data_IF_373265221922
#
_entry.id   IF_373265221922
#
_cell.length_a   1.000
_cell.length_b   1.000
_cell.length_c   1.000
_cell.angle_alpha   90.00
_cell.angle_beta   90.00
_cell.angle_gamma   90.00
#
_symmetry.space_group_name_H-M   'P 1'
#
loop_
_entity.id
_entity.type
_entity.pdbx_description
1 polymer ?
#
# COMPACT_ATOMS: atom_id res chain seq x y z
N UNK A 1 75.80 38.41 -13.08
CA UNK A 1 74.19 38.94 -12.35
C UNK A 1 74.45 40.04 -11.32
N UNK A 2 75.38 40.83 -11.13
CA UNK A 2 75.13 42.06 -11.72
C UNK A 2 74.08 43.15 -11.71
N UNK A 3 74.61 44.20 -11.13
CA UNK A 3 74.47 45.67 -11.02
C UNK A 3 74.86 46.23 -10.40
N UNK A 4 75.88 46.52 -9.73
CA UNK A 4 76.50 47.67 -10.70
C UNK A 4 75.63 49.17 -10.54
N UNK A 5 76.68 50.01 -9.66
CA UNK A 5 76.97 51.36 -10.53
C UNK A 5 77.84 52.49 -9.30
N UNK A 6 78.90 52.85 -9.25
CA UNK A 6 79.37 53.40 -9.92
C UNK A 6 79.71 54.76 -9.20
N UNK A 7 80.82 55.15 -8.89
CA UNK A 7 81.89 55.95 -9.06
C UNK A 7 81.85 57.56 -9.60
N UNK A 8 82.55 58.57 -8.57
CA UNK A 8 83.94 58.68 -9.88
C UNK A 8 84.73 59.77 -8.61
N UNK A 9 86.14 59.26 -8.77
CA UNK A 9 87.36 59.65 -9.01
C UNK A 9 87.38 61.88 -8.27
N UNK A 10 88.71 61.68 -7.69
CA UNK A 10 90.09 62.24 -8.07
C UNK A 10 90.83 62.66 -6.78
N UNK A 11 92.23 62.56 -7.51
CA UNK A 11 93.52 62.97 -7.42
C UNK A 11 94.11 63.40 -5.86
N UNK A 12 95.46 62.63 -5.51
CA UNK A 12 96.89 62.69 -5.73
C UNK A 12 97.31 64.26 -4.91
N UNK A 13 97.78 64.67 -3.80
CA UNK A 13 99.57 64.32 -3.89
C UNK A 13 99.70 64.59 -2.23
N UNK A 14 100.83 63.68 -2.07
CA UNK A 14 101.91 64.03 -1.38
C UNK A 14 102.41 65.59 -0.85
N UNK A 15 102.21 66.05 0.33
CA UNK A 15 103.68 66.41 1.61
C UNK A 15 102.82 67.01 2.87
N UNK A 16 103.93 66.50 3.54
CA UNK A 16 104.04 67.30 5.02
C UNK A 16 104.18 68.64 4.92
N UNK A 17 104.08 69.73 5.99
CA UNK A 17 104.67 69.65 7.22
C UNK A 17 103.77 70.48 8.41
N UNK A 18 104.46 70.27 9.61
CA UNK A 18 104.68 70.98 10.72
C UNK A 18 103.00 71.70 11.86
N UNK A 19 102.83 71.14 12.45
CA UNK A 19 103.04 72.11 13.87
C UNK A 19 101.75 72.97 14.36
N UNK A 20 100.84 73.67 15.24
CA UNK A 20 100.60 72.74 16.30
C UNK A 20 99.77 73.88 16.77
N UNK A 21 98.66 73.37 17.34
CA UNK A 21 97.48 73.44 18.62
C UNK A 21 96.23 73.76 17.58
N UNK A 22 95.53 72.91 18.51
CA UNK A 22 93.87 72.90 19.15
C UNK A 22 93.84 72.04 19.87
N UNK A 23 93.88 71.99 20.99
CA UNK A 23 93.94 70.70 21.73
C UNK A 23 92.90 70.68 22.68
N UNK A 24 91.39 71.51 22.24
CA UNK A 24 90.62 72.05 22.68
C UNK A 24 89.36 70.52 22.39
N UNK A 25 89.34 70.79 20.67
CA UNK A 25 88.08 69.57 20.29
C UNK A 25 88.62 68.16 20.63
N UNK A 26 89.59 67.70 20.61
CA UNK A 26 89.90 66.02 21.07
C UNK A 26 89.02 66.22 22.48
N UNK A 27 89.41 66.85 23.82
CA UNK A 27 88.42 66.46 24.99
C UNK A 27 87.24 66.41 24.63
N UNK A 28 86.15 67.50 24.17
CA UNK A 28 85.30 67.30 23.89
C UNK A 28 84.45 66.02 23.11
N UNK A 29 85.75 65.56 22.12
CA UNK A 29 85.31 64.55 21.53
C UNK A 29 85.52 63.34 21.77
N UNK A 30 86.79 63.52 23.07
CA UNK A 30 86.31 61.92 23.95
C UNK A 30 85.87 61.71 24.85
N UNK A 31 84.88 62.64 25.45
CA UNK A 31 83.92 62.94 26.56
C UNK A 31 82.44 62.26 25.84
N UNK A 32 82.50 62.95 24.24
CA UNK A 32 81.01 62.39 23.71
C UNK A 32 81.13 61.13 23.38
N UNK A 33 82.60 60.24 22.67
CA UNK A 33 82.90 58.94 22.61
C UNK A 33 82.27 57.98 24.05
N UNK A 34 82.75 58.77 25.01
CA UNK A 34 82.58 57.85 26.12
C UNK A 34 81.30 57.92 26.53
N UNK A 35 80.55 58.95 26.32
CA UNK A 35 79.07 58.83 26.38
C UNK A 35 77.84 58.18 25.34
N UNK A 36 78.80 58.04 24.79
CA UNK A 36 78.08 56.80 23.41
C UNK A 36 78.37 55.48 24.07
N UNK A 37 79.76 54.89 24.26
CA UNK A 37 79.51 53.98 24.88
C UNK A 37 78.83 53.68 26.27
N UNK A 38 78.86 54.40 27.20
CA UNK A 38 78.26 54.56 28.29
C UNK A 38 76.56 54.18 27.51
N UNK A 39 75.81 54.77 26.59
CA UNK A 39 74.86 54.85 26.33
C UNK A 39 74.34 53.32 25.41
N UNK A 40 75.89 52.90 24.81
CA UNK A 40 75.24 51.55 24.04
C UNK A 40 75.70 50.49 24.70
N UNK A 41 76.45 50.57 25.79
CA UNK A 41 76.54 49.55 26.73
C UNK A 41 75.15 49.37 27.55
N UNK A 42 74.63 50.19 28.14
CA UNK A 42 72.68 50.18 28.91
C UNK A 42 72.53 49.76 27.37
N UNK A 43 72.01 49.81 26.17
CA UNK A 43 71.53 49.64 25.82
C UNK A 43 71.25 48.20 24.94
N UNK A 44 72.61 47.59 25.16
CA UNK A 44 73.17 46.62 25.31
C UNK A 44 72.32 45.50 25.91
N UNK A 45 72.80 45.91 27.10
CA UNK A 45 72.16 45.17 28.56
C UNK A 45 70.52 45.17 28.56
N UNK A 46 69.73 46.55 28.38
CA UNK A 46 68.25 46.33 27.82
C UNK A 46 67.85 45.37 26.91
N UNK A 47 68.52 45.22 25.72
CA UNK A 47 68.76 44.41 25.08
C UNK A 47 68.61 42.57 25.16
N UNK A 48 69.77 42.45 26.04
CA UNK A 48 70.26 40.92 26.65
C UNK A 48 69.27 41.15 27.81
N UNK A 49 68.32 41.94 28.48
CA UNK A 49 67.29 41.52 29.49
C UNK A 49 66.03 41.62 28.88
N UNK A 50 65.61 42.13 27.67
CA UNK A 50 64.72 42.12 26.57
C UNK A 50 64.65 40.51 25.98
N UNK A 51 66.03 40.37 25.48
CA UNK A 51 66.07 38.80 25.11
C UNK A 51 65.46 38.07 25.77
N UNK A 52 66.13 37.98 27.62
CA UNK A 52 65.94 36.69 28.41
C UNK A 52 64.21 36.79 28.49
N UNK A 53 64.11 38.34 28.60
CA UNK A 53 62.35 38.28 29.09
C UNK A 53 61.81 37.33 27.64
N UNK A 54 62.09 37.78 26.15
CA UNK A 54 61.40 36.91 25.01
C UNK A 54 61.70 35.50 25.25
N UNK A 55 62.75 35.18 25.92
CA UNK A 55 62.71 33.46 25.99
C UNK A 55 62.33 33.05 27.04
N UNK A 56 62.14 33.75 27.97
CA UNK A 56 61.11 33.28 28.94
C UNK A 56 59.10 33.18 28.70
N UNK A 57 58.86 34.37 27.98
CA UNK A 57 57.59 34.39 27.20
C UNK A 57 57.80 33.57 25.84
N UNK A 58 58.45 32.83 25.20
CA UNK A 58 58.21 32.08 24.42
C UNK A 58 58.34 30.37 24.96
N UNK A 59 58.02 30.22 25.94
CA UNK A 59 58.53 28.71 26.09
C UNK A 59 59.24 27.73 25.93
N UNK A 60 60.69 28.24 25.87
CA UNK A 60 61.74 27.40 24.94
C UNK A 60 61.57 25.81 25.02
N UNK A 61 61.29 25.11 24.51
CA UNK A 61 61.30 23.44 24.21
C UNK A 61 59.82 22.96 24.50
N UNK A 62 59.41 23.40 25.75
CA UNK A 62 58.34 22.92 26.57
C UNK A 62 57.10 23.18 25.99
N UNK A 63 57.04 24.60 25.15
CA UNK A 63 55.49 24.90 24.36
C UNK A 63 55.84 23.77 22.98
N UNK A 64 56.93 23.80 22.38
CA UNK A 64 57.15 22.55 20.99
C UNK A 64 56.80 21.53 21.58
N UNK A 65 57.13 20.70 22.39
CA UNK A 65 56.71 19.34 22.65
C UNK A 65 54.97 18.90 23.16
N UNK A 66 54.85 20.22 24.00
CA UNK A 66 53.32 20.57 24.12
C UNK A 66 52.01 20.50 23.31
N UNK A 67 53.10 21.86 22.44
CA UNK A 67 52.01 22.31 21.08
C UNK A 67 52.15 20.63 19.78
N UNK A 68 53.36 19.93 20.09
CA UNK A 68 53.24 19.05 19.50
C UNK A 68 52.93 17.65 19.69
N UNK A 69 52.59 17.75 21.19
CA UNK A 69 51.42 16.41 21.64
C UNK A 69 49.86 17.41 21.53
N UNK A 70 49.51 18.21 21.47
CA UNK A 70 48.29 19.17 20.91
C UNK A 70 47.97 18.87 19.81
N UNK A 71 48.84 18.55 18.56
CA UNK A 71 49.08 18.38 17.30
C UNK A 71 48.38 17.32 17.08
N UNK A 72 49.32 16.01 18.08
CA UNK A 72 49.41 14.80 17.81
C UNK A 72 47.73 14.20 18.14
N UNK A 73 47.41 14.77 19.57
CA UNK A 73 46.19 14.47 19.76
C UNK A 73 45.43 15.05 18.97
N UNK A 74 44.72 16.26 18.07
CA UNK A 74 44.03 16.61 17.52
C UNK A 74 44.29 15.79 16.19
N UNK A 75 45.06 15.34 15.47
CA UNK A 75 45.32 14.26 14.61
C UNK A 75 44.45 13.18 14.76
N UNK A 76 45.02 12.31 16.03
CA UNK A 76 44.10 11.55 16.59
C UNK A 76 42.59 11.79 16.35
N UNK A 77 42.22 12.60 17.03
CA UNK A 77 40.81 13.00 16.78
C UNK A 77 39.83 13.39 15.82
N UNK A 78 41.18 14.01 14.61
CA UNK A 78 40.73 14.14 13.33
C UNK A 78 40.30 12.87 12.86
N UNK A 79 41.23 11.92 12.76
CA UNK A 79 41.42 10.24 12.20
C UNK A 79 39.90 9.53 13.08
N UNK A 80 39.69 9.75 14.07
CA UNK A 80 38.83 9.39 15.11
C UNK A 80 37.17 9.29 14.18
N UNK A 81 37.40 11.04 14.22
CA UNK A 81 36.19 11.43 13.72
C UNK A 81 35.74 11.19 12.05
N UNK A 82 37.12 11.32 11.13
CA UNK A 82 36.57 10.62 10.02
C UNK A 82 36.26 9.39 9.78
N UNK A 83 36.63 8.09 10.72
CA UNK A 83 36.42 6.48 10.54
C UNK A 83 34.94 7.05 11.41
N UNK A 84 34.59 7.82 11.95
CA UNK A 84 33.08 7.67 12.46
C UNK A 84 31.94 8.06 11.42
N UNK A 85 32.68 9.11 10.85
CA UNK A 85 31.56 9.78 9.40
C UNK A 85 31.90 8.52 8.38
N UNK A 86 32.80 7.84 7.74
CA UNK A 86 33.01 6.76 6.93
C UNK A 86 31.77 5.89 7.62
N UNK A 87 31.82 5.24 8.60
CA UNK A 87 31.12 4.25 9.45
C UNK A 87 29.60 5.05 9.40
N UNK A 88 29.17 6.38 9.63
CA UNK A 88 27.84 6.63 9.46
C UNK A 88 27.13 6.97 7.87
N UNK A 89 28.47 7.52 6.93
CA UNK A 89 27.66 7.15 5.53
C UNK A 89 28.07 5.74 5.16
N UNK A 90 28.29 5.34 5.27
CA UNK A 90 28.30 3.45 5.36
C UNK A 90 26.49 3.29 5.54
N UNK A 91 26.65 3.13 7.32
CA UNK A 91 24.97 3.14 7.55
C UNK A 91 23.88 3.77 7.04
N UNK A 92 24.11 5.64 6.81
CA UNK A 92 22.90 6.08 6.16
C UNK A 92 22.48 5.22 4.28
N UNK A 93 24.31 4.81 3.70
CA UNK A 93 24.18 3.96 2.49
C UNK A 93 23.02 2.94 2.68
N UNK A 94 23.49 1.79 3.58
CA UNK A 94 22.81 1.26 4.26
C UNK A 94 21.51 0.94 4.37
N UNK A 95 20.93 1.90 4.94
CA UNK A 95 19.77 2.72 5.37
C UNK A 95 19.32 3.10 4.14
N UNK A 96 19.55 2.93 2.99
CA UNK A 96 18.83 3.37 1.36
C UNK A 96 17.31 3.52 1.82
N UNK A 97 16.65 4.50 1.27
CA UNK A 97 15.65 4.75 1.45
C UNK A 97 14.88 3.66 1.52
N UNK A 98 13.69 3.54 2.62
CA UNK A 98 13.30 2.55 3.16
C UNK A 98 12.76 1.75 2.34
N UNK A 99 13.18 1.01 1.74
CA UNK A 99 12.93 0.28 0.62
C UNK A 99 10.95 -0.50 0.40
N UNK A 100 10.21 -0.53 1.39
CA UNK A 100 9.08 -0.62 1.74
C UNK A 100 8.11 0.29 1.39
N UNK A 101 8.94 2.08 2.05
CA UNK A 101 8.64 3.47 1.92
C UNK A 101 8.46 3.37 0.02
N UNK A 102 9.10 3.20 -0.53
CA UNK A 102 9.37 3.47 -2.06
C UNK A 102 8.84 2.22 -2.72
N UNK A 103 8.49 1.34 -2.35
CA UNK A 103 7.48 0.35 -2.76
C UNK A 103 5.65 0.56 -2.09
N UNK A 104 5.60 1.08 -1.09
CA UNK A 104 4.18 1.53 -0.91
C UNK A 104 4.08 3.03 -1.55
N UNK A 105 4.67 3.71 -1.80
CA UNK A 105 4.51 4.74 -2.35
C UNK A 105 4.15 4.34 -3.86
N UNK A 106 5.04 3.45 -4.59
CA UNK A 106 4.81 3.19 -5.85
C UNK A 106 3.50 2.67 -6.11
N UNK A 107 2.95 1.35 -5.45
CA UNK A 107 1.44 1.15 -5.18
C UNK A 107 0.96 1.74 -4.86
N UNK A 108 0.49 3.10 -4.36
CA UNK A 108 -0.31 4.02 -3.98
C UNK A 108 -0.16 4.81 -5.16
N UNK A 109 0.69 5.12 -6.06
CA UNK A 109 0.59 6.05 -7.21
C UNK A 109 -0.10 4.92 -8.39
N UNK A 110 -0.06 3.47 -8.30
CA UNK A 110 -0.70 2.69 -9.39
C UNK A 110 -2.08 2.53 -8.80
N UNK A 111 -2.65 2.81 -7.07
CA UNK A 111 -3.95 2.67 -7.33
C UNK A 111 -4.52 4.14 -7.28
N UNK A 112 -3.52 5.43 -7.57
CA UNK A 112 -4.43 6.51 -7.46
C UNK A 112 -4.71 6.63 -9.13
N UNK A 113 -3.73 5.85 -10.21
CA UNK A 113 -4.05 6.15 -11.30
C UNK A 113 -5.35 5.50 -12.08
N UNK A 114 -5.34 4.11 -11.60
CA UNK A 114 -6.66 3.13 -11.40
C UNK A 114 -8.01 4.03 -11.15
N UNK A 115 -7.87 4.76 -9.79
CA UNK A 115 -8.88 5.79 -9.54
C UNK A 115 -9.43 6.99 -10.54
N UNK A 116 -8.39 6.97 -10.71
CA UNK A 116 -8.71 8.43 -11.91
C UNK A 116 -8.84 8.10 -13.34
N UNK A 117 -8.71 6.87 -13.46
CA UNK A 117 -9.34 5.88 -15.05
C UNK A 117 -10.43 6.01 -14.84
N UNK A 118 -10.75 5.24 -13.29
CA UNK A 118 -12.40 4.97 -12.94
C UNK A 118 -13.52 6.48 -12.59
N UNK A 119 -12.76 7.26 -12.49
CA UNK A 119 -13.63 8.80 -12.12
C UNK A 119 -14.24 9.22 -13.80
N UNK A 120 -12.88 9.27 -14.59
CA UNK A 120 -12.97 9.88 -16.15
C UNK A 120 -13.87 8.53 -16.85
N UNK A 121 -14.06 8.10 -16.21
CA UNK A 121 -15.38 6.54 -16.87
C UNK A 121 -16.38 6.80 -16.52
N UNK A 122 -16.44 6.88 -15.61
CA UNK A 122 -17.59 7.44 -14.65
C UNK A 122 -18.77 9.08 -14.60
N UNK A 123 -17.73 9.72 -14.68
CA UNK A 123 -17.82 11.14 -15.29
C UNK A 123 -18.59 11.23 -17.22
N UNK A 124 -17.77 9.62 -18.26
CA UNK A 124 -18.45 9.89 -19.38
C UNK A 124 -19.55 8.98 -19.68
N UNK A 125 -19.83 8.12 -18.36
CA UNK A 125 -20.61 7.50 -18.33
C UNK A 125 -21.86 8.34 -17.87
N UNK A 126 -21.93 9.44 -16.76
CA UNK A 126 -23.34 10.37 -16.34
C UNK A 126 -23.23 11.23 -17.51
N UNK A 127 -22.32 11.68 -18.19
CA UNK A 127 -22.71 12.74 -19.29
C UNK A 127 -23.46 12.36 -20.39
N UNK A 128 -23.53 10.74 -20.56
CA UNK A 128 -24.47 9.84 -21.16
C UNK A 128 -25.53 10.19 -20.87
N UNK A 129 -25.76 9.43 -20.01
CA UNK A 129 -27.36 9.64 -18.70
C UNK A 129 -28.05 10.55 -19.00
N UNK A 130 -27.10 11.65 -18.44
CA UNK A 130 -27.39 13.18 -18.19
C UNK A 130 -28.15 13.48 -20.11
N UNK A 131 -27.61 12.88 -21.11
CA UNK A 131 -28.32 13.34 -22.87
C UNK A 131 -29.53 12.49 -22.61
N UNK A 132 -29.31 11.28 -22.37
CA UNK A 132 -30.81 10.19 -22.37
C UNK A 132 -31.86 10.67 -21.35
N UNK A 133 -31.16 11.09 -20.45
CA UNK A 133 -32.35 11.93 -19.76
C UNK A 133 -33.08 13.21 -20.16
N UNK A 134 -32.71 13.93 -21.29
CA UNK A 134 -32.46 15.09 -21.65
C UNK A 134 -33.37 14.93 -22.76
N UNK A 135 -33.33 13.27 -23.44
CA UNK A 135 -34.01 13.20 -24.70
C UNK A 135 -35.53 12.73 -24.16
N UNK A 136 -35.73 12.06 -23.26
CA UNK A 136 -36.58 11.78 -22.44
C UNK A 136 -37.56 13.06 -22.23
N UNK A 137 -37.12 13.72 -21.50
CA UNK A 137 -38.05 15.17 -21.35
C UNK A 137 -38.21 15.26 -22.64
N UNK A 138 -37.15 15.70 -23.53
CA UNK A 138 -38.25 16.52 -24.32
C UNK A 138 -39.32 15.69 -25.28
N UNK A 139 -39.31 13.76 -25.27
CA UNK A 139 -40.19 13.25 -25.58
C UNK A 139 -41.50 13.23 -24.70
N UNK A 140 -41.60 13.54 -23.58
CA UNK A 140 -42.62 13.58 -22.60
C UNK A 140 -42.92 14.71 -23.11
N UNK A 141 -42.48 16.08 -23.32
CA UNK A 141 -43.08 17.54 -23.50
C UNK A 141 -43.84 17.19 -24.75
N UNK A 142 -43.39 16.82 -25.68
CA UNK A 142 -44.16 16.17 -26.59
C UNK A 142 -44.89 15.44 -26.58
N UNK A 143 -45.39 14.12 -25.75
CA UNK A 143 -46.53 13.27 -25.80
C UNK A 143 -47.37 14.18 -24.94
N UNK A 144 -47.02 15.38 -23.82
CA UNK A 144 -48.61 16.25 -23.57
C UNK A 144 -48.61 16.97 -24.73
N UNK A 145 -48.28 17.38 -25.14
CA UNK A 145 -48.76 18.01 -26.42
C UNK A 145 -49.59 17.55 -27.18
N UNK A 146 -48.93 16.22 -27.37
CA UNK A 146 -50.33 15.38 -28.49
C UNK A 146 -51.36 14.85 -27.52
N UNK A 147 -51.37 14.81 -26.00
CA UNK A 147 -52.43 14.38 -25.65
C UNK A 147 -53.51 15.69 -25.65
N UNK A 148 -52.94 16.83 -25.02
CA UNK A 148 -53.69 17.67 -25.31
C UNK A 148 -54.75 18.06 -26.77
N UNK A 149 -53.93 18.17 -28.43
CA UNK A 149 -54.27 17.81 -29.01
C UNK A 149 -55.52 17.04 -29.45
N UNK A 150 -55.29 15.27 -29.05
CA UNK A 150 -56.23 14.53 -28.62
C UNK A 150 -57.39 14.53 -27.48
N UNK A 151 -57.38 15.61 -27.05
CA UNK A 151 -58.16 16.00 -25.93
C UNK A 151 -59.47 16.93 -26.25
N UNK A 152 -58.65 17.69 -27.27
CA UNK A 152 -59.43 18.82 -27.79
C UNK A 152 -60.31 17.82 -28.99
N UNK A 153 -59.78 17.33 -29.95
CA UNK A 153 -60.30 16.86 -30.82
C UNK A 153 -61.71 15.55 -30.42
N UNK A 154 -61.00 14.96 -29.05
CA UNK A 154 -62.51 14.06 -28.38
C UNK A 154 -63.32 15.32 -28.02
N UNK A 155 -63.07 15.84 -27.47
CA UNK A 155 -64.67 17.38 -26.90
C UNK A 155 -65.24 18.11 -28.19
N UNK A 156 -64.56 17.49 -29.44
CA UNK A 156 -65.17 17.96 -30.47
C UNK A 156 -65.55 16.69 -31.46
N UNK A 157 -65.75 15.63 -30.85
CA UNK A 157 -66.34 14.38 -31.46
C UNK A 157 -67.83 14.43 -31.10
N UNK A 158 -68.35 13.57 -31.76
CA UNK A 158 -69.93 13.53 -31.35
C UNK A 158 -69.30 12.27 -30.06
N UNK A 159 -70.37 12.03 -29.50
CA UNK A 159 -70.55 11.39 -28.22
C UNK A 159 -70.47 10.09 -28.60
N UNK A 160 -69.15 9.00 -28.18
CA UNK A 160 -69.02 8.04 -28.14
C UNK A 160 -69.81 7.17 -26.76
N UNK A 161 -70.93 6.74 -27.04
CA UNK A 161 -71.39 6.13 -25.46
C UNK A 161 -70.53 4.81 -25.26
N UNK A 162 -69.82 5.26 -24.46
CA UNK A 162 -69.01 3.53 -23.79
C UNK A 162 -69.02 3.51 -22.26
N UNK A 163 -70.19 3.02 -21.39
CA UNK A 163 -70.28 3.58 -20.38
C UNK A 163 -69.19 2.21 -19.35
N UNK A 164 -68.22 3.07 -18.91
CA UNK A 164 -67.26 2.67 -18.27
C UNK A 164 -67.65 2.67 -16.76
N UNK A 165 -67.84 1.63 -16.48
CA UNK A 165 -68.27 1.22 -15.10
C UNK A 165 -66.83 1.85 -13.90
N UNK A 166 -67.12 2.35 -12.29
CA UNK A 166 -66.16 2.54 -11.70
C UNK A 166 -65.81 1.23 -11.23
N UNK A 167 -63.91 1.30 -11.27
CA UNK A 167 -63.35 0.53 -10.72
C UNK A 167 -63.02 -0.47 -9.32
N UNK A 168 -63.45 -1.34 -9.17
CA UNK A 168 -63.34 -2.41 -8.11
C UNK A 168 -61.74 -2.84 -7.93
N UNK A 169 -61.22 -2.54 -6.61
CA UNK A 169 -59.71 -2.78 -6.10
C UNK A 169 -59.33 -4.72 -6.67
N UNK A 170 -58.14 -4.72 -7.80
CA UNK A 170 -57.83 -5.85 -8.04
C UNK A 170 -57.96 -5.73 -9.68
N UNK A 171 -59.17 -5.34 -9.94
CA UNK A 171 -59.58 -6.08 -11.13
C UNK A 171 -59.58 -4.73 -12.62
N UNK A 172 -58.95 -4.82 -13.80
CA UNK A 172 -59.22 -3.80 -14.45
C UNK A 172 -60.18 -3.58 -15.06
N UNK A 173 -60.64 -2.61 -15.70
CA UNK A 173 -61.94 -2.55 -16.51
C UNK A 173 -61.71 -3.28 -17.91
N UNK A 174 -60.70 -3.65 -18.14
CA UNK A 174 -60.87 -4.53 -19.54
C UNK A 174 -60.72 -6.28 -18.84
N UNK A 175 -60.41 -6.78 -18.01
CA UNK A 175 -60.60 -7.54 -17.32
C UNK A 175 -61.83 -8.15 -16.72
N UNK A 176 -62.61 -6.91 -16.45
CA UNK A 176 -64.27 -6.95 -16.03
C UNK A 176 -64.94 -7.11 -17.44
N UNK A 177 -64.63 -6.34 -18.55
CA UNK A 177 -64.88 -6.74 -20.03
C UNK A 177 -65.01 -8.16 -19.86
N UNK A 178 -63.83 -8.70 -20.28
CA UNK A 178 -63.31 -9.85 -20.89
C UNK A 178 -63.98 -11.23 -20.22
N UNK A 179 -63.75 -11.01 -18.93
CA UNK A 179 -64.77 -12.15 -17.78
C UNK A 179 -66.76 -11.71 -18.58
N UNK A 180 -67.07 -10.35 -18.61
CA UNK A 180 -68.87 -10.49 -19.14
C UNK A 180 -68.48 -11.26 -20.20
N UNK A 181 -67.92 -11.04 -21.35
CA UNK A 181 -67.37 -11.66 -22.68
C UNK A 181 -67.25 -12.98 -22.53
N UNK A 182 -66.90 -13.57 -21.48
CA UNK A 182 -66.25 -14.64 -21.45
C UNK A 182 -65.05 -15.27 -22.07
N UNK A 183 -64.29 -14.46 -22.69
CA UNK A 183 -62.49 -14.57 -22.58
C UNK A 183 -62.00 -14.97 -21.62
N UNK A 184 -61.72 -15.54 -21.45
CA UNK A 184 -60.54 -16.41 -20.54
C UNK A 184 -59.03 -16.39 -20.46
N UNK A 185 -58.67 -16.81 -22.13
CA UNK A 185 -56.99 -16.83 -22.67
C UNK A 185 -57.16 -15.56 -23.73
N UNK A 186 -56.35 -15.07 -23.73
CA UNK A 186 -55.92 -14.13 -24.72
C UNK A 186 -54.73 -14.14 -25.11
N UNK A 187 -54.75 -15.01 -26.59
CA UNK A 187 -53.36 -15.20 -27.14
C UNK A 187 -53.43 -14.35 -28.39
N UNK A 188 -52.30 -13.28 -27.48
CA UNK A 188 -52.20 -12.17 -28.57
C UNK A 188 -51.54 -12.57 -30.19
N UNK A 189 -50.31 -13.57 -30.39
CA UNK A 189 -50.01 -13.89 -31.61
C UNK A 189 -51.42 -14.72 -32.49
N UNK A 190 -52.33 -15.57 -32.05
CA UNK A 190 -53.55 -15.79 -32.88
C UNK A 190 -54.67 -14.12 -33.06
N UNK A 191 -54.46 -13.38 -32.23
CA UNK A 191 -55.34 -12.20 -32.34
C UNK A 191 -54.74 -11.40 -33.62
N UNK A 192 -53.33 -11.44 -33.64
CA UNK A 192 -52.94 -10.42 -34.15
C UNK A 192 -53.05 -11.21 -35.73
N UNK A 193 -52.65 -12.63 -35.83
CA UNK A 193 -53.00 -13.55 -37.16
C UNK A 193 -54.84 -13.33 -37.75
N UNK A 194 -55.67 -13.00 -36.74
CA UNK A 194 -56.93 -13.05 -37.07
C UNK A 194 -57.20 -11.50 -37.55
N UNK A 195 -56.22 -10.24 -36.94
CA UNK A 195 -56.27 -8.84 -37.67
C UNK A 195 -55.72 -9.28 -39.22
N UNK A 196 -54.37 -10.07 -39.30
CA UNK A 196 -54.10 -9.89 -40.85
C UNK A 196 -54.96 -10.34 -41.39
N UNK A 197 -55.84 -11.37 -41.15
CA UNK A 197 -56.39 -12.21 -42.39
C UNK A 197 -57.56 -10.60 -42.10
N UNK A 198 -58.19 -10.44 -41.86
CA UNK A 198 -59.11 -9.24 -41.31
C UNK A 198 -58.45 -7.91 -42.29
N UNK A 199 -57.42 -7.76 -42.26
CA UNK A 199 -56.84 -6.56 -42.98
C UNK A 199 -56.63 -6.15 -44.53
N UNK A 200 -56.37 -8.15 -44.60
CA UNK A 200 -56.28 -8.19 -46.21
C UNK A 200 -58.00 -8.36 -46.98
N UNK A 201 -58.89 -7.80 -46.13
CA UNK A 201 -59.89 -7.78 -47.17
C UNK A 201 -60.38 -6.20 -47.61
N UNK A 202 -60.90 -6.64 -48.89
CA UNK A 202 -60.45 -5.43 -49.80
C UNK A 202 -61.71 -4.98 -49.88
N UNK A 203 -62.66 -5.28 -48.95
CA UNK A 203 -64.23 -4.97 -48.75
C UNK A 203 -64.47 -3.97 -47.43
N UNK A 204 -63.22 -3.36 -46.88
CA UNK A 204 -63.56 -2.87 -45.48
C UNK A 204 -63.81 -1.11 -45.50
N UNK A 205 -64.60 -0.97 -44.96
CA UNK A 205 -64.32 0.67 -45.19
C UNK A 205 -63.19 1.97 -44.24
N UNK A 206 -62.80 2.57 -44.56
CA UNK A 206 -61.50 3.63 -43.86
C UNK A 206 -61.91 3.26 -42.81
N UNK A 207 -62.67 3.20 -41.84
CA UNK A 207 -62.64 3.75 -40.28
C UNK A 207 -62.82 2.05 -39.66
N UNK A 208 -63.06 1.47 -40.18
CA UNK A 208 -62.74 -0.39 -40.01
C UNK A 208 -61.53 -0.33 -40.41
N UNK A 209 -60.71 -0.05 -41.49
CA UNK A 209 -59.05 -0.51 -41.87
C UNK A 209 -57.84 0.54 -40.57
N UNK A 210 -58.96 1.57 -40.56
CA UNK A 210 -58.01 2.45 -39.43
C UNK A 210 -58.03 1.93 -38.09
N UNK A 211 -59.56 1.45 -37.83
CA UNK A 211 -59.45 0.12 -36.44
C UNK A 211 -58.77 -0.92 -36.14
N UNK A 212 -58.64 -1.26 -37.68
CA UNK A 212 -57.31 -2.77 -37.59
C UNK A 212 -56.17 -2.26 -37.39
N UNK A 213 -56.01 -1.30 -38.28
CA UNK A 213 -54.44 -0.86 -37.89
C UNK A 213 -53.98 -0.34 -36.20
N UNK A 214 -55.14 0.42 -35.39
CA UNK A 214 -54.88 0.66 -34.44
C UNK A 214 -54.84 -0.74 -32.99
N UNK A 215 -56.12 -1.72 -33.77
CA UNK A 215 -55.67 -2.70 -32.93
C UNK A 215 -54.45 -3.78 -33.04
N UNK A 216 -53.90 -3.57 -34.36
CA UNK A 216 -52.63 -4.31 -34.59
C UNK A 216 -51.62 -3.48 -33.95
N UNK A 217 -51.49 -2.16 -33.71
CA UNK A 217 -49.97 -1.66 -33.22
C UNK A 217 -50.50 -2.33 -31.73
N UNK A 218 -51.44 -1.94 -31.38
CA UNK A 218 -51.90 -2.30 -29.87
C UNK A 218 -51.22 -3.14 -29.15
N UNK A 219 -51.89 -4.68 -30.25
CA UNK A 219 -50.96 -6.09 -29.68
C UNK A 219 -49.91 -6.12 -30.09
N UNK A 220 -49.47 -5.11 -30.86
CA UNK A 220 -47.60 -5.33 -30.38
C UNK A 220 -46.87 -4.71 -30.34
N UNK A 221 -47.50 -3.97 -29.46
CA UNK A 221 -47.17 -3.10 -28.08
C UNK A 221 -47.16 -3.64 -27.01
N UNK A 222 -48.32 -4.73 -26.89
CA UNK A 222 -48.72 -5.78 -25.50
C UNK A 222 -48.26 -6.96 -25.69
N UNK A 223 -47.60 -7.35 -26.87
CA UNK A 223 -46.76 -8.47 -27.03
C UNK A 223 -45.35 -8.12 -26.87
N UNK A 224 -44.59 -7.27 -27.17
CA UNK A 224 -43.31 -6.58 -26.35
C UNK A 224 -43.25 -6.65 -25.46
N UNK A 225 -44.41 -5.65 -24.35
CA UNK A 225 -44.38 -6.35 -23.01
C UNK A 225 -44.47 -6.95 -22.31
N UNK A 226 -45.16 -8.52 -22.80
CA UNK A 226 -45.12 -9.17 -22.12
C UNK A 226 -43.88 -10.11 -22.61
N UNK A 227 -43.35 -10.08 -23.87
CA UNK A 227 -41.76 -10.71 -23.48
C UNK A 227 -40.46 -10.19 -23.10
N UNK A 228 -40.62 -8.57 -22.48
CA UNK A 228 -39.94 -8.29 -21.39
C UNK A 228 -40.31 -8.98 -19.93
N UNK A 229 -41.70 -8.83 -19.91
CA UNK A 229 -41.98 -9.18 -18.47
C UNK A 229 -41.63 -10.95 -18.04
N UNK A 230 -41.36 -11.57 -19.62
CA UNK A 230 -40.93 -12.81 -19.22
C UNK A 230 -39.55 -13.05 -19.55
N UNK A 231 -38.93 -11.96 -20.39
CA UNK A 231 -37.05 -12.16 -20.14
C UNK A 231 -36.81 -11.58 -18.43
N UNK A 232 -37.73 -10.84 -18.30
CA UNK A 232 -37.49 -10.00 -16.22
C UNK A 232 -37.88 -11.26 -15.58
N UNK A 233 -38.82 -12.08 -15.91
CA UNK A 233 -39.32 -13.32 -14.98
C UNK A 233 -37.71 -14.25 -15.00
N UNK A 234 -37.54 -14.37 -16.10
CA UNK A 234 -37.07 -15.55 -16.42
C UNK A 234 -35.22 -15.02 -15.89
N UNK A 235 -34.99 -14.12 -15.88
CA UNK A 235 -33.68 -13.35 -15.02
C UNK A 235 -34.07 -13.62 -13.79
N UNK A 236 -35.02 -13.15 -12.71
CA UNK A 236 -35.45 -13.08 -11.32
C UNK A 236 -35.29 -14.79 -10.55
N UNK A 237 -35.88 -15.87 -12.04
CA UNK A 237 -35.59 -16.85 -11.58
C UNK A 237 -34.34 -17.66 -11.75
N UNK A 238 -33.56 -17.23 -12.33
CA UNK A 238 -32.39 -17.44 -12.22
C UNK A 238 -31.06 -16.96 -11.37
N UNK A 239 -31.43 -15.62 -10.85
CA UNK A 239 -30.95 -14.76 -9.41
C UNK A 239 -31.41 -15.70 -8.02
N UNK A 240 -32.65 -16.47 -8.42
CA UNK A 240 -33.40 -17.02 -6.94
C UNK A 240 -32.44 -18.23 -6.91
N UNK A 241 -32.07 -18.79 -7.95
CA UNK A 241 -31.31 -20.04 -7.92
C UNK A 241 -30.02 -20.00 -7.83
N UNK A 242 -29.12 -19.11 -8.18
CA UNK A 242 -28.04 -18.37 -8.03
C UNK A 242 -27.62 -18.32 -5.87
N UNK A 243 -29.10 -17.47 -5.83
CA UNK A 243 -29.01 -17.67 -4.14
C UNK A 243 -29.12 -18.47 -3.49
N UNK A 244 -29.86 -19.55 -4.16
CA UNK A 244 -30.12 -20.82 -3.31
C UNK A 244 -28.73 -21.60 -3.02
N UNK A 245 -27.75 -21.67 -4.42
CA UNK A 245 -26.43 -22.31 -4.64
C UNK A 245 -25.28 -21.46 -3.31
N UNK A 246 -25.54 -20.16 -3.76
CA UNK A 246 -24.65 -19.89 -2.88
C UNK A 246 -25.27 -19.76 -1.21
N UNK A 247 -26.47 -19.87 -0.78
CA UNK A 247 -27.07 -20.25 0.64
C UNK A 247 -26.31 -21.28 1.14
N UNK A 248 -26.09 -22.67 -0.12
CA UNK A 248 -25.51 -24.17 0.10
C UNK A 248 -24.23 -23.89 0.47
N UNK A 249 -23.47 -22.65 -0.25
CA UNK A 249 -22.02 -22.70 -0.49
C UNK A 249 -21.78 -22.27 1.64
N UNK A 250 -22.48 -21.17 1.75
CA UNK A 250 -22.38 -20.44 2.71
C UNK A 250 -22.45 -21.79 4.58
N UNK A 251 -23.70 -22.51 3.98
CA UNK A 251 -24.28 -23.52 5.08
C UNK A 251 -23.15 -24.18 4.96
N UNK A 252 -22.26 -24.84 4.02
CA UNK A 252 -21.20 -25.70 3.95
C UNK A 252 -20.09 -24.80 4.71
N UNK A 253 -19.87 -23.96 4.44
CA UNK A 253 -18.55 -23.29 4.79
C UNK A 253 -18.88 -22.97 6.53
N UNK A 254 -19.95 -22.44 7.06
CA UNK A 254 -20.22 -22.13 8.25
C UNK A 254 -19.99 -23.78 9.12
N UNK A 255 -20.86 -24.80 8.66
CA UNK A 255 -20.14 -26.03 9.00
C UNK A 255 -18.90 -26.57 9.26
N UNK A 256 -17.84 -26.27 8.38
CA UNK A 256 -16.20 -26.19 8.55
C UNK A 256 -15.99 -25.67 10.02
N UNK A 257 -16.54 -24.45 9.82
CA UNK A 257 -16.07 -23.55 11.32
C UNK A 257 -16.63 -24.04 12.36
N UNK A 258 -17.82 -24.03 12.88
CA UNK A 258 -17.81 -25.13 13.78
C UNK A 258 -17.22 -26.54 14.19
N UNK A 259 -16.90 -27.42 13.21
CA UNK A 259 -15.96 -28.42 13.25
C UNK A 259 -14.80 -27.72 13.49
N UNK A 260 -14.12 -26.94 12.92
CA UNK A 260 -12.84 -26.26 13.57
C UNK A 260 -13.11 -25.82 15.20
N UNK A 261 -13.98 -24.89 15.27
CA UNK A 261 -14.17 -24.50 16.63
C UNK A 261 -14.38 -25.67 17.47
N UNK A 262 -14.74 -26.86 17.31
CA UNK A 262 -15.18 -27.81 18.35
C UNK A 262 -13.64 -29.06 18.93
N UNK A 263 -12.72 -28.39 17.36
CA UNK A 263 -11.65 -29.31 17.61
C UNK A 263 -10.59 -28.32 18.49
N UNK A 264 -10.77 -26.91 18.34
CA UNK A 264 -10.09 -26.33 18.81
C UNK A 264 -10.53 -25.94 20.76
N UNK A 265 -11.89 -26.24 20.73
CA UNK A 265 -11.94 -26.68 22.38
C UNK A 265 -11.87 -27.75 22.71
N UNK A 266 -11.47 -28.99 22.07
CA UNK A 266 -11.46 -30.20 22.52
C UNK A 266 -9.58 -29.93 22.91
N UNK A 267 -8.93 -29.36 21.79
CA UNK A 267 -7.69 -29.01 22.51
C UNK A 267 -7.16 -28.42 23.33
N UNK A 268 -7.93 -27.19 23.87
CA UNK A 268 -7.58 -26.44 24.88
C UNK A 268 -8.12 -27.48 26.24
N UNK A 269 -9.39 -27.92 25.91
CA UNK A 269 -9.62 -29.01 27.19
C UNK A 269 -8.52 -29.74 27.69
N UNK A 270 -8.17 -30.75 26.29
CA UNK A 270 -6.68 -31.22 26.65
C UNK A 270 -5.43 -30.34 27.40
N UNK A 271 -5.33 -29.42 26.74
CA UNK A 271 -4.41 -28.56 27.72
C UNK A 271 -4.45 -28.09 28.83
N UNK A 272 -5.63 -27.98 29.54
CA UNK A 272 -6.23 -28.03 31.02
C UNK A 272 -6.16 -28.83 31.26
N UNK A 273 -6.55 -29.77 30.98
CA UNK A 273 -6.02 -31.57 31.61
C UNK A 273 -4.84 -31.92 31.71
N UNK A 274 -3.27 -31.32 30.76
CA UNK A 274 -2.07 -31.76 31.02
C UNK A 274 -1.60 -31.13 31.99
N UNK A 275 -1.45 -29.98 32.37
CA UNK A 275 -1.53 -28.20 33.11
C UNK A 275 -1.90 -29.30 34.61
N UNK A 276 -3.00 -29.28 35.00
CA UNK A 276 -3.49 -30.15 36.10
C UNK A 276 -2.64 -31.30 36.65
N UNK A 277 -2.56 -31.93 35.68
CA UNK A 277 -1.93 -33.20 35.77
C UNK A 277 -0.30 -32.99 35.78
N UNK A 278 0.42 -31.67 35.75
CA UNK A 278 1.57 -31.58 36.05
C UNK A 278 1.31 -30.83 37.04
N UNK A 279 0.33 -29.92 37.95
CA UNK A 279 0.32 -29.06 38.54
C UNK A 279 0.18 -30.34 40.17
N UNK A 280 -0.35 -31.41 39.99
CA UNK A 280 -0.81 -32.57 40.68
C UNK A 280 0.54 -33.62 40.80
N UNK A 281 1.47 -33.41 39.62
CA UNK A 281 2.66 -33.99 39.96
C UNK A 281 3.70 -33.34 40.45
N UNK A 282 3.79 -32.04 40.40
CA UNK A 282 4.52 -30.92 40.94
C UNK A 282 4.03 -31.06 42.49
N UNK A 283 2.67 -30.87 43.22
CA UNK A 283 2.63 -30.52 44.22
C UNK A 283 3.11 -32.28 45.07
N UNK A 284 2.77 -33.48 45.04
CA UNK A 284 3.56 -34.97 44.85
C UNK A 284 4.47 -35.02 45.05
N UNK A 285 5.71 -34.23 44.04
CA UNK A 285 6.83 -34.18 44.12
C UNK A 285 7.56 -33.43 45.33
N UNK A 286 7.04 -32.39 45.31
CA UNK A 286 6.96 -31.50 46.96
C UNK A 286 6.63 -32.09 47.99
N UNK A 287 5.89 -32.45 48.14
CA UNK A 287 5.27 -33.97 49.19
C UNK A 287 6.53 -34.68 49.47
N UNK A 288 6.91 -35.21 48.48
CA UNK A 288 8.11 -37.03 48.82
C UNK A 288 9.58 -35.84 48.93
N UNK A 289 9.63 -34.59 49.33
CA UNK A 289 10.97 -34.36 49.43
C UNK A 289 11.19 -34.41 50.58
N UNK A 290 12.29 -35.31 51.33
CA UNK A 290 12.61 -35.18 52.51
C UNK A 290 13.58 -34.47 53.10
N UNK A 291 12.75 -33.52 53.84
CA UNK A 291 13.29 -32.29 54.23
C UNK A 291 14.96 -31.30 53.89
N UNK A 292 14.51 -31.05 52.42
CA UNK A 292 16.01 -29.87 51.76
C UNK A 292 15.65 -28.83 53.30
N UNK A 293 16.67 -28.81 53.88
CA UNK A 293 17.21 -27.66 54.62
C UNK A 293 17.22 -26.89 53.90
N UNK A 294 15.92 -26.09 54.04
CA UNK A 294 16.29 -24.67 53.38
C UNK A 294 16.91 -23.41 53.64
N UNK A 295 18.36 -23.21 52.87
CA UNK A 295 19.22 -22.11 53.40
C UNK A 295 20.94 -22.89 53.77
N UNK A 296 21.22 -24.56 53.24
CA UNK A 296 22.14 -25.06 53.38
C UNK A 296 22.88 -24.97 51.50
N UNK A 297 23.85 -24.17 51.31
CA UNK A 297 24.04 -24.52 49.72
C UNK A 297 24.29 -25.98 49.48
N UNK A 298 24.11 -26.29 48.15
CA UNK A 298 24.06 -27.38 47.91
C UNK A 298 26.04 -27.85 47.80
N UNK A 299 25.79 -29.27 48.25
CA UNK A 299 27.14 -29.67 47.96
C UNK A 299 27.45 -29.57 46.60
N UNK A 300 28.84 -29.89 46.14
CA UNK A 300 29.32 -30.24 44.76
C UNK A 300 29.18 -30.79 43.89
N UNK A 301 29.12 -32.38 44.20
CA UNK A 301 28.30 -33.58 43.94
C UNK A 301 26.61 -33.66 43.43
N UNK A 302 26.15 -32.51 44.57
CA UNK A 302 24.56 -32.27 44.47
C UNK A 302 24.43 -31.46 43.73
N UNK A 303 25.21 -29.76 43.17
CA UNK A 303 25.20 -29.12 41.81
C UNK A 303 25.30 -29.60 41.11
N UNK A 304 26.23 -30.74 40.80
CA UNK A 304 26.71 -32.07 39.75
C UNK A 304 25.65 -32.51 39.24
N UNK A 305 25.03 -33.10 39.85
CA UNK A 305 23.87 -34.15 39.74
C UNK A 305 22.65 -33.12 39.26
N UNK A 306 22.53 -32.24 40.08
CA UNK A 306 21.35 -31.46 39.54
C UNK A 306 21.62 -30.63 38.07
N UNK A 307 23.24 -30.22 37.56
CA UNK A 307 23.40 -29.72 36.60
C UNK A 307 23.12 -31.00 35.42
N UNK A 308 23.48 -31.94 35.44
CA UNK A 308 23.18 -33.31 34.55
C UNK A 308 21.98 -33.69 34.35
N UNK A 309 21.02 -33.90 35.44
CA UNK A 309 19.68 -33.62 35.38
C UNK A 309 19.44 -32.48 34.61
N UNK A 310 19.46 -31.44 34.84
CA UNK A 310 18.89 -30.03 33.91
C UNK A 310 19.19 -30.56 32.49
N UNK A 311 20.54 -30.66 32.58
CA UNK A 311 21.00 -30.99 31.01
C UNK A 311 20.61 -31.93 29.97
N UNK A 312 20.32 -33.12 31.09
CA UNK A 312 19.24 -34.60 30.51
C UNK A 312 17.98 -33.95 30.44
N UNK A 313 16.90 -32.92 30.68
CA UNK A 313 16.09 -32.62 30.80
C UNK A 313 15.60 -31.82 29.56
N UNK A 314 16.71 -30.92 29.34
CA UNK A 314 17.16 -30.11 28.27
C UNK A 314 16.97 -30.79 27.07
N UNK A 315 17.69 -31.56 26.84
CA UNK A 315 17.97 -32.64 25.75
C UNK A 315 16.60 -33.41 25.59
N UNK A 316 15.87 -33.70 26.44
CA UNK A 316 15.23 -34.31 26.21
C UNK A 316 13.79 -33.25 25.82
N UNK A 317 13.64 -32.44 26.48
CA UNK A 317 12.32 -31.31 25.70
C UNK A 317 12.77 -30.91 24.13
N UNK A 318 14.13 -30.71 24.19
CA UNK A 318 14.41 -30.52 22.38
C UNK A 318 14.19 -31.10 21.63
N UNK A 319 14.63 -33.00 22.18
CA UNK A 319 14.21 -33.98 21.38
C UNK A 319 12.06 -33.63 21.09
N UNK A 320 11.46 -33.98 22.31
CA UNK A 320 10.62 -33.47 22.14
C UNK A 320 9.88 -32.32 20.79
N UNK A 321 10.65 -31.55 20.97
CA UNK A 321 9.82 -30.02 20.14
C UNK A 321 10.08 -30.26 18.57
N UNK A 322 11.05 -31.08 18.83
CA UNK A 322 11.61 -31.32 17.38
C UNK A 322 10.92 -32.36 16.82
N UNK A 323 10.84 -33.43 17.33
CA UNK A 323 9.40 -34.61 16.99
C UNK A 323 8.29 -34.04 16.68
N UNK A 324 7.58 -32.86 17.52
CA UNK A 324 5.88 -32.20 17.39
C UNK A 324 6.16 -31.36 15.97
N UNK A 325 7.68 -30.68 15.99
CA UNK A 325 7.72 -29.97 14.54
C UNK A 325 7.78 -30.64 13.00
N UNK A 326 8.56 -31.93 13.43
CA UNK A 326 8.50 -32.95 12.31
C UNK A 326 6.74 -33.58 12.12
N UNK A 327 5.72 -33.55 13.28
CA UNK A 327 4.50 -34.09 13.07
C UNK A 327 3.65 -32.51 12.26
N UNK A 328 3.70 -31.65 12.96
CA UNK A 328 2.83 -30.69 12.09
C UNK A 328 3.54 -30.39 11.08
N UNK A 329 4.51 -30.00 10.60
CA UNK A 329 5.24 -30.23 9.23
C UNK A 329 4.52 -31.47 8.53
N UNK A 330 4.58 -33.04 8.83
CA UNK A 330 4.26 -34.05 8.01
C UNK A 330 2.96 -34.12 7.90
N UNK A 331 1.81 -33.42 8.79
CA UNK A 331 0.62 -32.64 8.34
C UNK A 331 -0.17 -31.66 7.40
N UNK A 332 1.36 -30.91 7.53
CA UNK A 332 0.87 -29.70 6.28
C UNK A 332 1.49 -30.05 5.27
N UNK A 333 2.32 -31.05 5.05
CA UNK A 333 2.88 -31.90 3.92
C UNK A 333 1.51 -32.51 3.09
N UNK A 334 0.70 -33.37 4.03
CA UNK A 334 -0.07 -33.66 3.72
C UNK A 334 -1.55 -33.32 2.62
N UNK A 335 -1.82 -31.88 4.11
CA UNK A 335 -2.79 -31.09 3.68
C UNK A 335 -2.75 -30.84 2.07
N UNK A 336 -1.17 -30.23 2.06
CA UNK A 336 -0.93 -30.04 0.81
C UNK A 336 -0.91 -30.92 -0.96
N UNK A 337 -0.42 -32.25 -0.28
CA UNK A 337 -0.73 -32.90 -1.28
C UNK A 337 -2.17 -33.13 -1.40
N UNK A 338 -3.29 -33.46 -0.40
CA UNK A 338 -4.15 -33.53 -0.74
C UNK A 338 -5.04 -32.01 -1.63
N UNK A 339 -4.82 -30.94 -1.45
CA UNK A 339 -5.24 -29.24 -1.87
C UNK A 339 -4.22 -29.68 -3.39
N UNK A 340 -3.24 -30.15 -3.38
CA UNK A 340 -2.40 -30.35 -5.28
C UNK A 340 -3.42 -31.60 -5.99
N UNK A 341 -3.70 -32.58 -5.35
CA UNK A 341 -4.66 -33.27 -5.72
C UNK A 341 -5.95 -32.59 -6.54
N UNK A 342 -7.07 -31.92 -5.57
CA UNK A 342 -7.79 -31.73 -6.07
C UNK A 342 -7.76 -30.45 -7.26
N UNK A 343 -6.96 -30.03 -6.72
CA UNK A 343 -6.44 -28.81 -8.05
C UNK A 343 -6.17 -29.57 -9.84
N UNK A 344 -5.55 -30.55 -9.44
CA UNK A 344 -4.71 -31.54 -10.63
C UNK A 344 -6.32 -32.08 -11.40
N UNK A 345 -7.13 -32.89 -10.45
CA UNK A 345 -8.29 -33.38 -11.06
C UNK A 345 -9.20 -31.98 -11.34
N UNK A 346 -9.70 -31.10 -11.34
CA UNK A 346 -10.09 -29.94 -11.87
C UNK A 346 -9.39 -29.42 -13.08
N UNK A 347 -7.98 -29.35 -13.31
CA UNK A 347 -7.28 -28.84 -14.22
C UNK A 347 -7.85 -29.89 -15.10
N UNK A 348 -7.55 -31.27 -14.83
CA UNK A 348 -7.56 -32.31 -15.84
C UNK A 348 -9.11 -32.52 -16.34
N UNK A 349 -10.18 -32.28 -15.86
CA UNK A 349 -11.73 -32.05 -15.67
C UNK A 349 -12.01 -30.80 -16.39
N UNK A 350 -11.32 -29.91 -16.86
CA UNK A 350 -11.00 -29.08 -17.21
C UNK A 350 -10.43 -28.62 -18.50
N UNK A 351 -9.11 -29.54 -18.72
CA UNK A 351 -8.75 -30.22 -20.10
C UNK A 351 -9.85 -31.16 -21.23
N UNK A 352 -10.74 -31.87 -20.61
CA UNK A 352 -11.20 -33.33 -20.81
C UNK A 352 -12.49 -32.28 -21.19
N UNK A 353 -12.84 -30.97 -20.89
CA UNK A 353 -14.28 -30.07 -21.14
C UNK A 353 -13.99 -29.71 -22.43
N UNK A 354 -12.64 -28.81 -22.60
CA UNK A 354 -11.74 -28.16 -23.37
C UNK A 354 -12.08 -29.11 -24.84
N UNK A 355 -11.47 -30.23 -24.21
CA UNK A 355 -11.06 -31.66 -25.45
C UNK A 355 -12.21 -31.36 -26.01
N UNK A 356 -13.27 -32.25 -25.20
CA UNK A 356 -14.99 -32.36 -25.55
C UNK A 356 -15.63 -30.93 -26.67
N UNK A 357 -15.18 -29.53 -25.87
CA UNK A 357 -15.68 -28.48 -26.89
C UNK A 357 -15.01 -28.64 -28.51
N UNK A 358 -13.58 -28.07 -28.15
CA UNK A 358 -12.90 -28.81 -29.52
C UNK A 358 -13.29 -30.10 -29.93
N UNK A 359 -14.19 -30.79 -30.03
CA UNK A 359 -13.87 -32.30 -30.82
C UNK A 359 -15.43 -32.35 -31.06
N UNK A 360 -16.22 -31.79 -30.41
CA UNK A 360 -18.14 -31.35 -30.17
C UNK A 360 -17.89 -29.94 -31.69
N UNK A 361 -16.79 -29.28 -31.66
CA UNK A 361 -16.83 -28.06 -32.67
C UNK A 361 -16.29 -28.44 -33.96
N UNK A 362 -15.13 -29.65 -33.91
CA UNK A 362 -15.00 -30.69 -35.27
C UNK A 362 -16.57 -31.20 -35.97
N UNK A 363 -17.18 -31.82 -35.10
CA UNK A 363 -18.31 -32.70 -35.92
C UNK A 363 -19.28 -31.37 -36.10
N UNK A 364 -19.20 -30.43 -34.98
CA UNK A 364 -20.53 -29.26 -36.68
C UNK A 364 -19.72 -28.27 -37.02
N UNK A 365 -18.03 -28.64 -37.87
CA UNK A 365 -17.78 -27.92 -38.77
C UNK A 365 -17.50 -29.37 -40.39
N UNK A 366 -18.29 -30.50 -39.88
CA UNK A 366 -18.17 -31.36 -40.63
C UNK A 366 -19.79 -31.92 -40.90
N UNK A 367 -20.59 -30.84 -40.63
CA UNK A 367 -22.37 -31.42 -40.79
C UNK A 367 -21.96 -29.80 -41.66
#
# INVERSE_FOLDING_TARGET
MDSETSSVASLRMDRTPATPDEDLDEGLAAEESELRFKQLTREYQALQRAYALLQEQKGGVLDAEMEAKAHEQLQADAQRYKAKIEDLEKEVSLKGQDSRWVEEKQLFLRRNQELLEKVEKLENENGKLQQELQDSKDQNELLEFRILELEERERRSPPFTLQIHPFSEGVSALQIYCIKEGVKDVCIPDLIKLLDILGDNGNLRNEEQVAIIQASTVLSLAEKWIQQIEGTEAALHQKMMDLELEMEMFCKQKGYLEEELDYRKQALDQAYMQIQELEATLYNALQQDKVIKYGEPLDELQKDELRAAVEKLRRQMLRKSREYDCQELQERIELLHQAHQVYSLKSDALLLLLYFFSSGLSLLICF
#
